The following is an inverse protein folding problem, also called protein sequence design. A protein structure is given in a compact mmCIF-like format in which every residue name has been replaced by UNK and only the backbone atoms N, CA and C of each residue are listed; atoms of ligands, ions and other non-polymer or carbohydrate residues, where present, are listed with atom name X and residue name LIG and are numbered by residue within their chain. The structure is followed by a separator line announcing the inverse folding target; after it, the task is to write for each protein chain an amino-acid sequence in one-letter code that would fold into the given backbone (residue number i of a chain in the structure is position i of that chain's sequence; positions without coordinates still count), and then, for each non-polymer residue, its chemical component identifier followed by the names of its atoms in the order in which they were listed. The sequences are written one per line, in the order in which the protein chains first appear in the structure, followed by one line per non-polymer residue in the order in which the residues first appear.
data_IF_293961165745
#
_entry.id   IF_293961165745
#
_cell.length_a   1.000
_cell.length_b   1.000
_cell.length_c   1.000
_cell.angle_alpha   90.00
_cell.angle_beta   90.00
_cell.angle_gamma   90.00
#
_symmetry.space_group_name_H-M   'P 1'
#
loop_
_entity.id
_entity.type
_entity.pdbx_description
1 polymer ?
#
# COMPACT_ATOMS: atom_id res chain seq x y z
N UNK A 1 -20.43 -8.93 27.80
CA UNK A 1 -20.77 -9.83 27.01
C UNK A 1 -19.30 -9.20 26.02
N UNK A 2 -18.51 -10.14 25.71
CA UNK A 2 -17.74 -9.44 24.96
C UNK A 2 -17.88 -9.16 23.28
N UNK A 3 -18.53 -7.60 22.83
CA UNK A 3 -19.06 -7.53 21.40
C UNK A 3 -17.28 -7.77 20.81
N UNK A 4 -17.72 -9.13 20.05
CA UNK A 4 -17.01 -9.71 18.44
C UNK A 4 -16.65 -8.61 17.83
N UNK A 5 -15.09 -7.46 17.94
CA UNK A 5 -14.71 -6.79 17.22
C UNK A 5 -14.70 -6.90 15.93
N UNK A 6 -14.64 -6.22 15.11
CA UNK A 6 -14.76 -6.58 13.58
C UNK A 6 -12.98 -6.85 13.47
N UNK A 7 -12.73 -7.73 12.15
CA UNK A 7 -12.01 -8.51 12.06
C UNK A 7 -10.63 -6.79 11.88
N UNK A 8 -11.00 -5.80 11.51
CA UNK A 8 -9.97 -4.57 11.37
C UNK A 8 -10.70 -4.18 13.30
N UNK A 9 -9.79 -3.04 14.04
CA UNK A 9 -10.20 -2.42 14.90
C UNK A 9 -10.93 -1.49 14.26
N UNK A 10 -12.05 -0.88 15.34
CA UNK A 10 -12.43 0.43 15.39
C UNK A 10 -11.93 1.52 15.11
N UNK A 11 -10.04 1.54 15.42
CA UNK A 11 -9.04 2.31 14.88
C UNK A 11 -8.53 2.45 13.67
N UNK A 12 -8.84 1.28 13.38
CA UNK A 12 -7.68 0.59 12.10
C UNK A 12 -6.87 0.47 12.38
N UNK A 13 -6.31 0.51 12.88
CA UNK A 13 -4.47 0.36 13.58
C UNK A 13 -4.07 -1.45 13.37
N UNK A 14 -5.34 -2.36 13.57
CA UNK A 14 -5.04 -3.94 13.10
C UNK A 14 -5.07 -3.58 11.85
N UNK A 15 -4.02 -4.60 11.09
CA UNK A 15 -4.21 -5.35 9.50
C UNK A 15 -5.34 -5.89 9.42
N UNK A 16 -5.73 -5.66 8.32
CA UNK A 16 -6.72 -7.15 7.78
C UNK A 16 -5.69 -8.51 7.94
N UNK A 17 -6.03 -9.18 8.25
CA UNK A 17 -5.35 -10.65 8.32
C UNK A 17 -4.71 -11.43 6.59
N UNK A 18 -3.76 -11.15 6.53
CA UNK A 18 -2.85 -11.52 5.48
C UNK A 18 -2.31 -10.25 4.45
N UNK A 19 -3.19 -8.93 5.11
CA UNK A 19 -2.98 -8.24 4.18
C UNK A 19 -1.32 -7.48 4.33
N UNK A 20 -1.06 -6.81 3.43
CA UNK A 20 0.38 -6.19 2.85
C UNK A 20 0.34 -4.59 2.74
N UNK A 21 1.36 -3.89 3.11
CA UNK A 21 1.44 -2.42 2.84
C UNK A 21 0.21 -1.59 3.36
N UNK A 22 -0.84 -2.46 4.77
CA UNK A 22 -0.74 -1.57 4.76
C UNK A 22 -1.61 -0.15 5.84
N UNK A 23 -1.92 0.62 5.17
CA UNK A 23 -2.15 2.11 5.74
C UNK A 23 -3.09 2.39 6.51
N UNK A 24 -3.57 3.32 7.26
CA UNK A 24 -4.95 3.53 7.60
C UNK A 24 -4.87 5.55 7.41
N UNK A 25 -5.99 5.77 7.44
CA UNK A 25 -6.42 7.52 7.14
C UNK A 25 -7.62 7.26 7.91
N UNK A 26 -7.10 9.19 8.56
CA UNK A 26 -8.28 9.57 9.41
C UNK A 26 -8.49 11.04 8.66
N UNK A 27 -9.59 11.35 8.23
CA UNK A 27 -10.18 12.27 7.86
C UNK A 27 -11.08 13.37 8.25
N UNK A 28 -10.99 14.51 9.06
CA UNK A 28 -11.46 15.25 9.99
C UNK A 28 -12.19 15.55 9.80
N UNK A 29 -12.77 15.77 8.29
CA UNK A 29 -14.05 16.12 7.90
C UNK A 29 -14.77 14.91 7.06
N UNK A 30 -15.85 14.95 7.75
CA UNK A 30 -16.75 13.55 7.23
C UNK A 30 -17.19 14.45 6.03
N UNK A 31 -17.21 13.52 4.51
CA UNK A 31 -18.44 13.98 3.44
C UNK A 31 -18.89 12.37 3.08
N UNK A 32 -19.68 12.86 2.56
CA UNK A 32 -20.85 11.69 1.75
C UNK A 32 -19.77 10.80 0.89
N UNK A 33 -18.73 11.27 0.44
CA UNK A 33 -18.00 10.91 -0.42
C UNK A 33 -16.44 9.65 -0.04
N UNK A 34 -16.27 10.24 1.41
CA UNK A 34 -14.97 10.25 2.32
C UNK A 34 -15.32 9.61 3.61
N UNK A 35 -15.82 8.27 4.41
CA UNK A 35 -16.08 8.17 5.41
C UNK A 35 -14.78 8.49 6.36
N UNK A 36 -14.63 8.91 7.60
CA UNK A 36 -13.83 9.69 7.87
C UNK A 36 -12.14 9.04 8.62
N UNK A 37 -12.60 7.44 8.15
CA UNK A 37 -11.59 6.66 8.92
C UNK A 37 -11.47 5.51 7.68
N UNK A 38 -11.10 4.78 6.95
CA UNK A 38 -10.62 3.82 6.27
C UNK A 38 -8.95 3.42 6.17
N UNK A 39 -9.43 1.78 5.74
CA UNK A 39 -7.83 1.36 5.75
C UNK A 39 -7.73 0.85 4.09
N UNK A 40 -6.44 0.72 3.97
CA UNK A 40 -6.21 0.28 2.41
C UNK A 40 -5.27 -0.68 2.70
N UNK A 41 -4.77 -1.58 1.49
CA UNK A 41 -3.58 -2.44 1.45
C UNK A 41 -3.73 -3.50 0.32
N UNK A 42 -2.92 -4.56 0.09
CA UNK A 42 -2.92 -5.66 -0.82
C UNK A 42 -3.26 -7.02 0.15
N UNK A 43 -4.41 -7.56 0.16
CA UNK A 43 -5.02 -9.10 0.67
C UNK A 43 -5.41 -9.79 -0.79
N UNK A 44 -4.31 -11.09 -0.28
CA UNK A 44 -4.41 -12.12 -1.79
C UNK A 44 -4.08 -11.52 -2.42
N UNK A 45 -3.35 -10.62 -2.98
CA UNK A 45 -2.37 -10.04 -4.18
C UNK A 45 -3.57 -8.75 -4.90
N UNK A 46 -4.94 -8.57 -4.37
CA UNK A 46 -5.91 -7.69 -4.83
C UNK A 46 -5.71 -6.28 -3.66
N UNK A 47 -5.91 -5.03 -4.67
CA UNK A 47 -6.69 -4.34 -3.50
C UNK A 47 -7.55 -4.04 -3.07
N UNK A 48 -7.24 -3.87 -1.26
CA UNK A 48 -8.78 -3.43 -1.03
C UNK A 48 -8.65 -2.03 -0.25
N UNK A 49 -10.19 -1.98 0.36
CA UNK A 49 -10.32 -0.52 0.84
C UNK A 49 -11.03 -1.06 1.80
N UNK A 50 -11.08 -1.02 2.99
CA UNK A 50 -12.46 -1.22 3.99
C UNK A 50 -12.57 0.04 5.36
N UNK A 51 -13.85 0.49 5.19
CA UNK A 51 -14.14 1.76 5.80
C UNK A 51 -14.97 1.67 7.16
N UNK A 52 -14.95 2.28 8.05
CA UNK A 52 -15.55 2.50 8.96
C UNK A 52 -17.16 1.94 9.15
N UNK A 53 -17.47 2.86 8.13
CA UNK A 53 -19.12 2.85 7.89
C UNK A 53 -19.90 1.38 7.30
N UNK A 54 -19.06 0.27 7.65
CA UNK A 54 -19.20 -1.39 7.10
C UNK A 54 -19.20 -1.43 5.50
N UNK A 55 -18.38 -0.27 4.88
CA UNK A 55 -18.34 -0.46 3.04
C UNK A 55 -16.93 -1.50 2.90
N UNK A 56 -16.78 -2.01 1.93
CA UNK A 56 -15.59 -1.74 1.38
C UNK A 56 -15.28 -2.10 0.23
N UNK A 57 -13.58 -2.22 -0.27
CA UNK A 57 -13.66 -2.60 -2.05
C UNK A 57 -13.10 -3.29 -2.19
N UNK A 58 -12.90 -4.16 -3.39
CA UNK A 58 -11.98 -5.45 -3.48
C UNK A 58 -11.69 -4.86 -4.94
N UNK A 59 -10.53 -5.31 -5.34
CA UNK A 59 -9.88 -4.83 -6.83
C UNK A 59 -8.38 -5.05 -7.16
N UNK A 60 -8.82 -5.76 -8.65
CA UNK A 60 -7.24 -6.14 -9.28
C UNK A 60 -6.45 -5.63 -8.74
N UNK A 61 -6.44 -3.81 -9.28
CA UNK A 61 -5.23 -2.83 -8.81
C UNK A 61 -5.62 -1.62 -7.79
N UNK A 62 -5.02 -0.87 -7.10
CA UNK A 62 -5.34 -0.16 -6.75
C UNK A 62 -5.26 1.66 -8.00
N UNK A 63 -4.84 1.43 -8.61
CA UNK A 63 -4.70 2.26 -9.92
C UNK A 63 -5.39 2.27 -11.06
N UNK A 64 -5.76 0.72 -11.99
CA UNK A 64 -6.39 0.71 -12.63
C UNK A 64 -7.05 -0.68 -12.93
N UNK A 65 -7.86 -0.85 -12.09
CA UNK A 65 -8.66 -2.47 -11.61
C UNK A 65 -9.70 -2.78 -12.60
N UNK A 66 -8.80 -4.05 -13.41
CA UNK A 66 -10.15 -4.31 -14.54
C UNK A 66 -11.32 -4.92 -14.24
N UNK A 67 -11.43 -5.33 -12.84
CA UNK A 67 -12.65 -5.61 -12.02
C UNK A 67 -12.66 -5.05 -10.77
N UNK A 68 -13.45 -4.82 -9.60
CA UNK A 68 -14.07 -4.26 -9.08
C UNK A 68 -15.25 -4.90 -8.42
N UNK A 69 -15.00 -5.37 -6.71
CA UNK A 69 -16.26 -5.59 -6.39
C UNK A 69 -16.48 -4.92 -4.70
N UNK A 70 -17.29 -4.34 -5.14
CA UNK A 70 -17.76 -3.25 -3.88
C UNK A 70 -19.30 -3.60 -3.37
N UNK A 71 -18.86 -3.91 -1.39
CA UNK A 71 -19.18 -4.63 -0.64
C UNK A 71 -20.14 -3.35 0.30
N UNK A 72 -21.50 -3.21 0.94
CA UNK A 72 -22.01 -2.76 1.16
C UNK A 72 -22.78 -3.59 2.50
N UNK A 73 -22.38 -3.56 3.72
CA UNK A 73 -22.40 -4.17 4.63
C UNK A 73 -23.17 -3.76 5.64
N UNK A 74 -23.99 -4.51 6.16
CA UNK A 74 -24.70 -4.30 7.67
C UNK A 74 -24.75 -4.45 8.95
N UNK A 75 -23.66 -4.06 9.63
CA UNK A 75 -23.30 -5.22 10.67
C UNK A 75 -24.36 -5.58 11.59
N UNK A 76 -25.44 -5.21 12.00
CA UNK A 76 -26.34 -5.15 12.64
C UNK A 76 -27.58 -6.39 11.83
N UNK A 77 -27.01 -6.52 10.84
CA UNK A 77 -28.27 -7.16 10.41
C UNK A 77 -27.07 -8.38 9.82
N UNK A 78 -26.21 -8.68 9.85
CA UNK A 78 -24.92 -9.20 9.15
C UNK A 78 -25.29 -9.73 7.25
N UNK A 79 -25.68 -8.80 7.18
CA UNK A 79 -25.52 -8.92 5.25
C UNK A 79 -25.24 -8.18 4.72
N UNK A 80 -24.30 -8.40 3.72
CA UNK A 80 -23.86 -7.22 2.55
C UNK A 80 -24.44 -7.66 1.55
N UNK A 81 -24.25 -6.41 0.63
CA UNK A 81 -24.99 -6.47 -0.65
C UNK A 81 -23.96 -5.89 -1.68
N UNK A 82 -23.55 -7.09 -2.42
CA UNK A 82 -22.09 -6.80 -3.48
C UNK A 82 -22.58 -6.26 -4.60
N UNK A 83 -21.69 -5.31 -5.21
CA UNK A 83 -21.47 -4.85 -6.56
C UNK A 83 -20.22 -4.88 -7.13
N UNK A 84 -20.73 -5.80 -8.23
CA UNK A 84 -19.14 -6.35 -9.24
C UNK A 84 -19.30 -5.62 -11.01
N UNK A 85 -18.21 -5.01 -10.78
CA UNK A 85 -17.80 -4.71 -12.20
C UNK A 85 -16.64 -5.40 -13.02
N UNK A 86 -16.87 -5.35 -13.96
CA UNK A 86 -15.80 -6.23 -14.36
C UNK A 86 -15.89 -8.19 -14.34
N UNK A 87 -15.02 -8.96 -14.62
CA UNK A 87 -14.75 -10.13 -14.32
C UNK A 87 -13.92 -10.73 -13.57
N UNK A 88 -14.07 -10.36 -12.38
CA UNK A 88 -13.02 -11.19 -11.06
C UNK A 88 -13.17 -12.36 -11.24
N UNK A 89 -11.52 -12.86 -10.69
CA UNK A 89 -11.56 -14.69 -10.57
C UNK A 89 -12.06 -15.08 -9.13
N UNK A 90 -12.80 -16.14 -9.29
CA UNK A 90 -13.29 -17.07 -8.09
C UNK A 90 -12.86 -16.63 -7.20
N UNK A 91 -11.36 -16.63 -6.82
CA UNK A 91 -11.03 -16.32 -5.84
C UNK A 91 -11.38 -14.90 -5.27
N UNK A 92 -11.34 -13.78 -6.30
CA UNK A 92 -11.64 -12.63 -5.35
C UNK A 92 -12.85 -12.32 -4.98
N UNK A 93 -13.87 -13.41 -5.47
CA UNK A 93 -15.16 -13.21 -4.73
C UNK A 93 -14.93 -14.48 -3.22
N UNK A 94 -14.73 -15.15 -2.94
CA UNK A 94 -13.87 -15.64 -1.98
C UNK A 94 -13.72 -14.69 -0.80
N UNK A 95 -12.53 -13.67 -1.06
CA UNK A 95 -11.65 -12.50 -0.59
C UNK A 95 -12.54 -11.41 0.21
N UNK A 96 -13.62 -11.45 -1.05
CA UNK A 96 -14.90 -10.40 -0.75
C UNK A 96 -15.87 -11.11 -0.09
N UNK A 97 -16.21 -12.22 0.12
CA UNK A 97 -16.98 -12.70 0.94
C UNK A 97 -16.14 -12.56 2.48
N UNK A 98 -14.82 -12.89 2.99
CA UNK A 98 -14.22 -12.93 3.85
C UNK A 98 -14.06 -11.49 4.50
N UNK A 99 -14.00 -10.45 3.31
CA UNK A 99 -13.55 -9.06 3.77
C UNK A 99 -15.46 -8.49 4.48
N UNK A 100 -16.28 -9.11 3.98
CA UNK A 100 -17.55 -8.50 4.26
C UNK A 100 -17.58 -9.51 6.08
N UNK A 101 -17.49 -10.61 5.85
CA UNK A 101 -17.76 -11.64 6.88
C UNK A 101 -16.72 -10.46 8.67
N UNK A 102 -15.87 -10.08 7.94
CA UNK A 102 -14.87 -9.45 8.69
C UNK A 102 -15.91 -8.07 9.57
N UNK A 103 -17.11 -7.77 9.29
CA UNK A 103 -17.53 -6.71 10.27
C UNK A 103 -18.94 -7.12 11.03
N UNK A 104 -18.67 -8.40 10.90
CA UNK A 104 -19.15 -9.00 12.63
C UNK A 104 -18.70 -10.25 13.07
N UNK A 105 -17.51 -10.91 12.36
CA UNK A 105 -16.41 -11.88 12.93
C UNK A 105 -15.53 -11.42 13.55
N UNK A 106 -15.52 -12.01 14.79
CA UNK A 106 -13.87 -11.59 14.84
C UNK A 106 -12.58 -12.88 14.98
N UNK A 107 -13.28 -14.15 14.32
CA UNK A 107 -12.28 -14.98 14.32
C UNK A 107 -11.65 -15.47 13.02
N UNK A 108 -11.75 -14.63 12.24
CA UNK A 108 -10.60 -14.56 10.57
C UNK A 108 -9.71 -14.78 11.04
N UNK A 109 -8.66 -15.42 9.99
CA UNK A 109 -7.39 -15.09 9.93
C UNK A 109 -7.05 -15.26 7.98
N UNK A 110 -5.75 -14.99 8.10
CA UNK A 110 -5.05 -15.24 7.04
C UNK A 110 -5.37 -15.78 5.99
N UNK A 111 -5.69 -17.80 6.45
CA UNK A 111 -6.75 -18.27 5.67
C UNK A 111 -7.88 -17.86 4.97
N UNK A 112 -8.34 -17.49 5.58
CA UNK A 112 -9.67 -17.53 4.91
C UNK A 112 -9.41 -16.31 3.66
N UNK A 113 -8.42 -15.44 3.81
CA UNK A 113 -7.92 -14.18 3.18
C UNK A 113 -7.26 -14.44 2.08
N UNK A 114 -6.36 -15.73 2.31
CA UNK A 114 -5.29 -16.27 1.11
C UNK A 114 -4.19 -16.35 0.85
N UNK A 115 -3.29 -16.56 1.90
CA UNK A 115 -1.52 -16.93 0.68
C UNK A 115 -1.58 -17.79 0.26
N UNK A 116 -1.67 -18.15 -1.46
CA UNK A 116 -1.30 -18.97 -1.90
C UNK A 116 0.21 -18.81 -1.98
N UNK A 117 1.28 -19.51 -2.13
CA UNK A 117 2.25 -19.12 -1.91
C UNK A 117 2.60 -19.09 -3.18
N UNK A 118 3.66 -18.31 -3.57
CA UNK A 118 4.72 -17.89 -4.95
C UNK A 118 4.24 -18.83 -6.04
N UNK A 119 3.76 -18.35 -7.16
CA UNK A 119 3.95 -19.68 -8.25
C UNK A 119 5.38 -20.34 -8.73
N UNK A 120 5.96 -19.64 -8.35
CA UNK A 120 8.02 -20.52 -8.53
C UNK A 120 7.78 -21.69 -7.55
N UNK A 121 6.69 -22.28 -6.21
CA UNK A 121 6.78 -22.87 -5.80
C UNK A 121 5.72 -24.15 -6.11
N UNK A 122 5.28 -24.03 -7.03
CA UNK A 122 4.63 -24.89 -7.67
C UNK A 122 4.96 -25.65 -8.55
N UNK A 123 5.94 -25.53 -8.95
CA UNK A 123 6.92 -26.81 -9.83
C UNK A 123 7.45 -27.47 -9.06
N UNK A 124 7.51 -27.44 -7.42
CA UNK A 124 8.56 -28.32 -6.90
C UNK A 124 7.06 -29.32 -5.69
N UNK A 125 5.80 -28.78 -5.91
CA UNK A 125 4.98 -29.48 -5.04
C UNK A 125 4.09 -30.78 -5.57
N UNK A 126 3.85 -30.87 -7.28
CA UNK A 126 3.66 -31.56 -7.79
C UNK A 126 4.05 -33.15 -7.43
N UNK A 127 5.02 -33.33 -7.27
CA UNK A 127 5.64 -34.68 -6.85
C UNK A 127 6.37 -34.79 -5.74
N UNK A 128 5.41 -35.08 -4.66
CA UNK A 128 5.79 -36.38 -3.59
C UNK A 128 4.45 -36.53 -2.63
N UNK A 129 4.05 -37.76 -3.08
CA UNK A 129 3.67 -38.55 -2.33
C UNK A 129 3.52 -39.04 -0.94
N UNK A 130 3.15 -39.18 -0.13
CA UNK A 130 3.41 -39.13 1.19
C UNK A 130 4.22 -40.30 1.44
N UNK A 131 5.78 -40.04 2.58
CA UNK A 131 5.46 -41.24 3.74
C UNK A 131 4.90 -41.08 4.68
N UNK A 132 4.23 -41.52 5.42
CA UNK A 132 3.69 -41.92 6.53
C UNK A 132 4.78 -42.00 7.45
N UNK A 133 5.56 -41.36 8.43
CA UNK A 133 6.46 -41.35 8.85
C UNK A 133 6.26 -41.62 10.66
N UNK A 134 6.87 -42.71 11.06
CA UNK A 134 6.19 -43.19 12.47
C UNK A 134 6.49 -41.88 13.63
N UNK A 135 5.85 -42.08 15.08
CA UNK A 135 5.71 -41.41 16.07
C UNK A 135 7.59 -41.60 16.63
N UNK A 136 7.97 -40.19 16.65
CA UNK A 136 9.48 -40.42 17.51
C UNK A 136 9.02 -40.49 19.06
N UNK A 137 10.14 -40.89 19.75
CA UNK A 137 9.28 -40.81 21.26
C UNK A 137 9.89 -39.20 21.77
N UNK A 138 9.37 -38.67 22.77
CA UNK A 138 9.71 -37.25 23.23
C UNK A 138 10.96 -37.44 24.26
N UNK A 139 12.07 -36.82 23.58
CA UNK A 139 13.44 -36.87 24.66
C UNK A 139 13.10 -35.66 25.42
N UNK A 140 13.04 -35.64 26.67
CA UNK A 140 13.07 -34.61 27.58
C UNK A 140 14.40 -34.22 27.42
N UNK A 141 14.18 -32.48 27.14
CA UNK A 141 15.67 -31.76 27.08
C UNK A 141 15.74 -31.48 28.46
N UNK A 142 16.94 -32.11 28.95
CA UNK A 142 17.83 -31.29 30.32
C UNK A 142 18.03 -29.38 30.10
N UNK A 143 17.25 -29.09 31.78
CA UNK A 143 16.84 -27.32 31.96
C UNK A 143 18.75 -27.12 31.82
N UNK A 144 19.02 -26.19 31.10
CA UNK A 144 20.10 -25.82 30.96
C UNK A 144 20.62 -24.65 32.41
N UNK A 145 21.05 -25.06 33.03
CA UNK A 145 21.57 -24.31 34.29
C UNK A 145 22.07 -23.09 33.42
N UNK A 146 22.02 -21.52 33.46
CA UNK A 146 22.22 -20.15 33.31
C UNK A 146 22.86 -19.15 34.26
N UNK A 147 23.66 -20.06 35.41
CA UNK A 147 24.70 -19.35 36.01
C UNK A 147 26.43 -18.93 35.09
N UNK A 148 26.60 -19.76 34.17
CA UNK A 148 27.47 -18.82 33.21
C UNK A 148 27.34 -17.69 31.95
N UNK A 149 26.48 -16.91 31.91
CA UNK A 149 26.58 -15.88 31.05
C UNK A 149 27.99 -15.03 31.29
N UNK A 150 29.01 -14.94 30.64
CA UNK A 150 30.11 -14.04 30.71
C UNK A 150 29.65 -12.48 30.58
N UNK A 151 29.72 -11.68 31.46
CA UNK A 151 29.71 -10.31 31.23
C UNK A 151 30.09 -9.09 30.05
N UNK A 152 29.21 -8.96 29.18
CA UNK A 152 29.42 -8.26 28.14
C UNK A 152 30.21 -6.56 28.93
N UNK A 153 31.01 -6.17 28.38
CA UNK A 153 31.79 -4.99 28.46
C UNK A 153 30.69 -4.00 27.89
N UNK A 154 30.13 -2.77 28.81
CA UNK A 154 29.66 -1.82 28.05
C UNK A 154 30.65 -1.28 27.15
N UNK A 155 30.32 -0.86 26.22
CA UNK A 155 30.87 -0.03 24.87
C UNK A 155 30.21 1.09 25.09
N UNK A 156 30.61 2.27 25.60
CA UNK A 156 29.92 3.49 25.18
C UNK A 156 30.07 3.71 24.03
N UNK A 157 29.09 3.90 23.02
CA UNK A 157 29.62 4.87 21.67
C UNK A 157 28.63 6.31 22.13
N UNK A 158 30.26 6.81 22.03
CA UNK A 158 29.71 8.60 22.20
C UNK A 158 29.56 8.71 20.76
N UNK A 159 28.10 9.29 20.63
CA UNK A 159 27.42 9.88 19.45
C UNK A 159 28.30 11.24 18.96
N UNK A 160 29.35 11.27 17.62
CA UNK A 160 29.49 12.36 17.17
C UNK A 160 28.79 13.47 17.07
N UNK A 161 29.05 15.28 17.24
CA UNK A 161 28.46 15.95 17.33
C UNK A 161 27.79 16.50 15.62
N UNK A 162 26.78 17.38 15.93
CA UNK A 162 25.93 17.40 14.29
C UNK A 162 26.92 18.87 14.06
N UNK A 163 27.61 18.63 12.20
CA UNK A 163 28.44 19.64 11.63
C UNK A 163 27.45 20.24 11.28
N UNK A 164 27.25 21.45 10.95
CA UNK A 164 26.57 22.42 10.52
C UNK A 164 27.47 22.70 8.83
N UNK A 165 26.34 22.77 7.72
CA UNK A 165 26.94 22.81 6.43
C UNK A 165 27.43 24.30 6.66
N UNK A 166 28.96 25.23 6.56
CA UNK A 166 29.44 25.96 5.92
C UNK A 166 28.96 26.26 4.29
N UNK A 167 28.67 27.74 4.37
CA UNK A 167 28.73 28.57 2.61
C UNK A 167 29.74 28.56 2.65
N UNK A 168 29.57 28.68 0.88
CA UNK A 168 29.33 29.33 -0.29
C UNK A 168 31.65 29.20 -0.67
N UNK A 169 31.87 28.87 -1.65
CA UNK A 169 32.10 29.79 -3.18
C UNK A 169 32.31 28.69 -4.48
N UNK A 170 31.93 29.55 -5.43
CA UNK A 170 31.70 28.90 -6.93
C UNK A 170 33.15 28.61 -7.65
N UNK A 171 32.77 27.43 -8.32
CA UNK A 171 33.75 27.38 -9.76
C UNK A 171 32.94 26.64 -10.50
N UNK A 172 32.58 27.53 -11.16
CA UNK A 172 31.25 26.94 -12.15
C UNK A 172 31.67 27.44 -13.54
N UNK A 173 32.70 25.72 -14.02
CA UNK A 173 32.55 25.38 -15.17
C UNK A 173 31.54 24.87 -16.06
N UNK A 174 30.62 25.47 -16.68
CA UNK A 174 29.37 24.53 -17.25
C UNK A 174 29.54 23.08 -17.19
N UNK A 175 28.63 22.78 -15.99
CA UNK A 175 27.89 21.24 -16.12
C UNK A 175 26.76 22.40 -16.51
N UNK A 176 25.88 21.37 -17.67
CA UNK A 176 24.35 21.77 -17.66
C UNK A 176 23.77 20.71 -16.79
N UNK A 177 23.31 21.73 -15.71
CA UNK A 177 22.52 21.47 -14.59
C UNK A 177 21.01 21.21 -15.52
N UNK A 178 21.08 19.51 -15.25
CA UNK A 178 19.97 19.20 -16.00
C UNK A 178 19.74 18.96 -14.40
N UNK A 179 17.86 19.82 -14.15
CA UNK A 179 17.05 19.66 -13.07
C UNK A 179 17.52 18.31 -12.17
N UNK A 180 17.31 18.05 -11.08
CA UNK A 180 17.68 16.89 -10.36
C UNK A 180 16.70 16.02 -10.89
N UNK A 181 15.31 16.32 -11.07
CA UNK A 181 14.43 15.36 -11.69
C UNK A 181 14.61 14.84 -12.77
N UNK A 182 15.25 15.40 -13.43
CA UNK A 182 15.73 15.16 -15.17
C UNK A 182 16.53 13.96 -15.24
N UNK A 183 17.23 13.63 -14.03
CA UNK A 183 18.33 12.77 -13.94
C UNK A 183 17.86 11.62 -13.06
N UNK A 184 16.65 11.39 -11.52
CA UNK A 184 16.58 10.38 -11.03
C UNK A 184 15.04 10.14 -10.79
N UNK A 185 14.55 10.32 -11.73
CA UNK A 185 13.12 9.74 -12.17
C UNK A 185 13.05 8.12 -12.64
N UNK A 186 13.92 7.41 -12.18
CA UNK A 186 14.49 6.28 -13.41
C UNK A 186 13.92 5.22 -12.16
N UNK A 187 13.17 4.73 -11.11
CA UNK A 187 12.97 4.50 -10.21
C UNK A 187 11.51 3.94 -10.54
N UNK A 188 11.46 2.64 -11.30
CA UNK A 188 10.19 1.60 -11.55
C UNK A 188 9.61 1.25 -10.29
N UNK A 189 9.66 1.94 -9.21
CA UNK A 189 8.27 1.61 -8.17
C UNK A 189 7.59 3.20 -7.78
N UNK A 190 7.65 3.87 -8.24
CA UNK A 190 6.69 5.36 -7.98
C UNK A 190 5.43 5.23 -9.03
N UNK A 191 4.55 5.62 -8.67
CA UNK A 191 3.37 5.65 -9.51
C UNK A 191 3.70 6.97 -9.98
N UNK A 192 2.78 6.88 -11.15
CA UNK A 192 3.40 7.96 -12.38
C UNK A 192 2.23 9.21 -11.95
N UNK A 193 1.17 9.09 -11.08
CA UNK A 193 0.78 10.15 -10.15
C UNK A 193 1.31 11.20 -9.24
N UNK A 194 2.76 10.26 -8.41
CA UNK A 194 3.41 10.88 -7.69
C UNK A 194 4.55 11.81 -8.37
N UNK A 195 4.91 10.84 -9.45
CA UNK A 195 6.07 11.68 -10.33
C UNK A 195 5.41 12.66 -10.83
N UNK A 196 4.18 12.89 -11.81
CA UNK A 196 3.65 13.96 -12.31
C UNK A 196 3.35 15.10 -11.13
N UNK A 197 2.90 15.00 -10.00
CA UNK A 197 2.60 16.12 -9.06
C UNK A 197 4.43 16.79 -8.69
N UNK A 198 5.41 15.39 -8.39
CA UNK A 198 6.21 16.29 -8.06
C UNK A 198 7.04 17.50 -9.48
N UNK A 199 6.52 16.63 -10.89
CA UNK A 199 7.46 17.56 -11.80
C UNK A 199 6.27 18.95 -11.93
N UNK A 200 4.98 18.63 -11.22
CA UNK A 200 4.42 20.03 -11.68
C UNK A 200 4.96 21.23 -10.69
N UNK A 201 4.79 20.26 -9.52
CA UNK A 201 5.71 21.40 -8.14
C UNK A 201 6.94 21.50 -8.70
N UNK A 202 7.83 21.40 -9.05
CA UNK A 202 9.44 21.74 -10.18
C UNK A 202 8.93 22.78 -10.94
N UNK A 203 7.96 22.34 -11.95
CA UNK A 203 7.31 23.67 -12.45
C UNK A 203 6.76 24.57 -12.65
N UNK A 204 7.21 24.78 -10.70
CA UNK A 204 6.19 26.08 -10.08
C UNK A 204 4.97 26.10 -10.15
N UNK A 205 4.15 25.03 -10.46
CA UNK A 205 2.80 24.70 -10.34
C UNK A 205 2.22 24.23 -8.71
N UNK A 206 1.15 24.31 -8.63
CA UNK A 206 1.02 24.05 -6.81
C UNK A 206 -0.37 22.89 -7.58
N UNK A 207 0.14 21.39 -7.62
CA UNK A 207 -1.00 20.34 -8.04
C UNK A 207 -1.44 19.99 -5.73
N UNK A 208 -1.53 20.35 -5.22
CA UNK A 208 -1.71 19.82 -4.00
C UNK A 208 -0.82 19.70 -3.40
N UNK A 209 -0.98 18.27 -2.57
CA UNK A 209 0.05 17.39 -2.05
C UNK A 209 0.58 16.56 -2.81
N UNK A 210 1.90 15.72 -2.75
CA UNK A 210 2.39 15.33 -3.50
C UNK A 210 2.10 13.75 -2.61
N UNK A 211 0.87 13.20 -3.66
CA UNK A 211 0.56 11.63 -2.63
C UNK A 211 0.22 10.79 -3.98
N UNK A 212 0.51 11.20 -4.67
CA UNK A 212 0.11 10.12 -5.85
C UNK A 212 -0.59 10.21 -6.79
N UNK A 213 -2.47 10.97 -5.97
CA UNK A 213 -3.60 10.99 -6.06
C UNK A 213 -4.32 12.38 -6.72
N UNK A 214 -4.57 11.88 -8.21
CA UNK A 214 -4.97 13.04 -9.42
C UNK A 214 -6.16 13.25 -8.99
N UNK A 215 -6.34 14.51 -7.96
CA UNK A 215 -6.97 15.13 -7.50
C UNK A 215 -7.57 16.35 -8.75
N UNK A 216 -8.48 16.99 -8.30
CA UNK A 216 -8.51 18.70 -9.17
C UNK A 216 -7.92 19.90 -8.71
N UNK A 217 -7.13 19.52 -7.97
CA UNK A 217 -5.70 20.46 -7.95
C UNK A 217 -4.63 20.29 -8.85
N UNK A 218 -4.16 18.95 -8.85
CA UNK A 218 -3.27 18.43 -9.80
C UNK A 218 -3.48 18.52 -11.13
N UNK A 219 -4.76 18.38 -11.17
CA UNK A 219 -5.69 18.80 -12.58
C UNK A 219 -5.51 20.03 -13.11
N UNK A 220 -5.94 20.95 -11.96
CA UNK A 220 -5.40 22.21 -12.32
C UNK A 220 -4.42 22.58 -12.77
N UNK A 221 -3.42 22.29 -12.24
CA UNK A 221 -1.73 22.24 -11.72
C UNK A 221 -1.71 21.96 -13.69
N UNK A 222 -2.00 20.91 -13.54
CA UNK A 222 -1.52 20.30 -15.21
C UNK A 222 -1.90 20.92 -16.24
N UNK A 223 -3.34 21.50 -16.42
CA UNK A 223 -3.94 22.29 -17.56
C UNK A 223 -3.23 23.59 -17.74
N UNK A 224 -2.66 24.07 -16.27
CA UNK A 224 -1.61 25.35 -16.12
C UNK A 224 -0.34 25.19 -17.27
N UNK A 225 0.28 23.97 -16.40
CA UNK A 225 1.51 24.09 -17.15
C UNK A 225 1.95 23.13 -18.46
N UNK A 226 0.46 22.25 -19.10
CA UNK A 226 0.50 21.84 -19.86
C UNK A 226 -1.29 22.25 -20.48
N UNK A 227 -1.45 23.34 -21.66
CA UNK A 227 -2.41 24.17 -21.68
C UNK A 227 -3.23 22.93 -23.07
N UNK A 228 -2.37 22.44 -23.91
CA UNK A 228 -2.62 21.47 -25.18
C UNK A 228 -3.08 19.55 -24.20
N UNK A 229 -2.83 19.33 -22.59
CA UNK A 229 -2.73 18.61 -22.27
C UNK A 229 -4.59 18.35 -22.30
N UNK A 230 -4.98 17.19 -22.45
CA UNK A 230 -6.71 16.77 -22.23
C UNK A 230 -6.80 15.45 -21.14
N UNK A 231 -7.89 15.85 -20.71
CA UNK A 231 -8.11 14.71 -19.60
C UNK A 231 -8.46 13.40 -19.94
N UNK A 232 -8.99 13.29 -21.33
CA UNK A 232 -8.89 11.43 -22.04
C UNK A 232 -7.31 11.18 -22.02
N UNK A 233 -5.99 11.76 -22.34
CA UNK A 233 -5.15 11.01 -22.25
C UNK A 233 -4.39 10.77 -21.53
N UNK A 234 -3.41 9.14 -21.14
CA UNK A 234 -3.35 8.59 -20.17
C UNK A 234 -2.17 9.71 -19.53
N UNK A 235 -2.19 9.50 -18.25
CA UNK A 235 -0.62 10.55 -17.20
C UNK A 235 0.45 10.15 -17.50
N UNK A 236 0.77 9.18 -18.02
CA UNK A 236 2.28 8.78 -18.19
C UNK A 236 2.13 9.75 -19.57
N UNK A 237 1.88 9.84 -20.14
CA UNK A 237 1.81 10.58 -21.01
C UNK A 237 1.82 11.87 -20.81
N UNK A 238 1.25 12.59 -19.85
CA UNK A 238 1.37 13.82 -19.28
C UNK A 238 2.32 13.77 -18.51
N UNK A 239 3.10 13.14 -17.55
CA UNK A 239 4.70 13.17 -17.56
C UNK A 239 5.94 13.22 -18.03
N UNK A 240 5.59 12.81 -19.72
CA UNK A 240 6.36 13.14 -20.84
C UNK A 240 6.57 13.79 -21.25
N UNK A 241 5.40 14.81 -21.28
CA UNK A 241 5.21 15.71 -22.01
C UNK A 241 5.73 16.99 -21.06
N UNK A 242 5.43 16.92 -19.44
CA UNK A 242 5.49 18.36 -18.59
C UNK A 242 7.80 17.57 -18.26
N UNK A 243 8.09 16.48 -18.22
CA UNK A 243 9.39 16.40 -18.30
C UNK A 243 9.99 16.69 -19.27
N UNK A 244 9.81 16.67 -20.72
CA UNK A 244 10.12 17.28 -21.73
C UNK A 244 10.39 18.43 -21.79
N UNK A 245 9.35 19.68 -21.33
CA UNK A 245 9.32 20.62 -21.30
C UNK A 245 10.09 21.21 -20.08
N UNK A 246 10.52 20.87 -19.26
CA UNK A 246 11.11 20.83 -17.96
C UNK A 246 12.77 21.15 -18.09
N UNK A 247 12.75 19.74 -18.94
CA UNK A 247 14.23 18.84 -19.24
C UNK A 247 14.97 19.66 -20.69
N UNK A 248 14.23 19.81 -21.05
CA UNK A 248 14.74 20.23 -22.81
C UNK A 248 14.62 21.31 -23.07
N UNK A 249 14.27 22.60 -22.00
CA UNK A 249 14.36 23.66 -21.70
C UNK A 249 15.63 24.70 -20.79
#
# INVERSE_FOLDING_TARGET
MALSQPCVTSSFDVPLPGATGMRSYVMDVQSAQFPGLWQEGIVAGYAYHIYANGDAILQSSASMPEWVITLKCDASAQECTTETLGTPPDRADEVAVALGQCFWRSDLTEREFGQQPPPEARILALEMTAPTTPSLPIVEIPRADITQIPRLNHVTLELPAPQQPDALSPDFRSVVVLHPICATVSSPSESAGLLLQQLLVAAGANPGPVDGIIGPRTRNALASALPDWDQTQPIEQAVGNLRDKICLY
#
